data_IF_667243535771
#
_entry.id   IF_667243535771
#
_cell.length_a   1.000
_cell.length_b   1.000
_cell.length_c   1.000
_cell.angle_alpha   90.00
_cell.angle_beta   90.00
_cell.angle_gamma   90.00
#
_symmetry.space_group_name_H-M   'P 1'
#
loop_
_entity.id
_entity.type
_entity.pdbx_description
1 polymer ?
#
# COMPACT_ATOMS: atom_id res chain seq x y z
N UNK A 1 18.75 0.72 0.79
CA UNK A 1 17.39 0.38 1.07
C UNK A 1 17.29 -1.42 0.22
N UNK A 2 16.50 -2.20 0.07
CA UNK A 2 16.12 -3.33 -0.45
C UNK A 2 14.79 -2.81 -1.13
N UNK A 3 14.96 -2.17 -1.81
CA UNK A 3 13.73 -2.15 -2.68
C UNK A 3 13.58 -2.18 -4.37
N UNK A 4 14.85 -2.58 -4.89
CA UNK A 4 14.58 -3.20 -6.45
C UNK A 4 14.89 -4.46 -5.97
N UNK A 5 14.06 -5.10 -6.80
CA UNK A 5 13.88 -6.44 -7.44
C UNK A 5 14.36 -7.40 -8.41
N UNK A 6 14.67 -8.50 -8.26
CA UNK A 6 14.32 -9.50 -9.83
C UNK A 6 13.40 -10.37 -9.08
N UNK A 7 12.23 -10.83 -10.28
CA UNK A 7 11.60 -11.73 -10.29
C UNK A 7 11.28 -12.78 -11.38
N UNK A 8 12.02 -14.30 -10.94
CA UNK A 8 11.94 -15.17 -12.18
C UNK A 8 11.04 -16.35 -11.93
N UNK A 9 10.68 -16.62 -13.09
CA UNK A 9 9.40 -17.86 -13.08
C UNK A 9 9.66 -18.96 -13.90
N UNK A 10 10.43 -20.11 -13.18
CA UNK A 10 10.83 -21.16 -13.62
C UNK A 10 9.23 -21.78 -14.10
N UNK A 11 9.65 -22.99 -15.05
CA UNK A 11 8.80 -23.74 -16.30
C UNK A 11 8.44 -25.07 -14.91
N UNK A 12 8.81 -24.87 -14.26
CA UNK A 12 8.11 -25.95 -12.55
C UNK A 12 7.19 -24.82 -12.15
N UNK A 13 6.24 -23.91 -12.06
CA UNK A 13 6.21 -23.09 -11.53
C UNK A 13 6.88 -22.56 -10.01
N UNK A 14 8.20 -22.66 -10.24
CA UNK A 14 9.20 -22.53 -9.28
C UNK A 14 9.20 -20.67 -9.45
N UNK A 15 9.19 -20.09 -8.19
CA UNK A 15 9.27 -18.44 -8.71
C UNK A 15 10.01 -17.90 -7.28
N UNK A 16 11.00 -17.48 -7.75
CA UNK A 16 11.87 -16.92 -7.21
C UNK A 16 12.23 -15.44 -7.15
N UNK A 17 12.24 -14.92 -5.47
CA UNK A 17 12.67 -13.49 -5.95
C UNK A 17 13.70 -12.92 -4.99
N UNK A 18 14.81 -12.35 -5.29
CA UNK A 18 15.73 -11.64 -4.86
C UNK A 18 15.95 -10.39 -5.23
N UNK A 19 16.35 -9.50 -4.59
CA UNK A 19 17.05 -8.53 -4.83
C UNK A 19 18.69 -7.83 -5.39
N UNK A 20 18.24 -7.33 -6.40
CA UNK A 20 18.91 -7.13 -7.09
C UNK A 20 20.57 -6.78 -6.45
N UNK A 21 21.94 -7.27 -7.07
CA UNK A 21 22.96 -6.93 -6.48
C UNK A 21 23.37 -5.97 -6.97
N UNK A 22 23.90 -5.15 -5.85
CA UNK A 22 24.58 -3.89 -6.55
C UNK A 22 23.85 -3.13 -5.74
N UNK A 23 25.25 -1.50 -5.48
CA UNK A 23 24.23 -0.65 -4.54
C UNK A 23 23.49 0.71 -5.28
N UNK A 24 23.91 0.52 -7.03
CA UNK A 24 23.28 1.22 -7.57
C UNK A 24 21.70 0.58 -7.43
N UNK A 25 21.12 -0.13 -7.41
CA UNK A 25 20.22 -0.96 -7.45
C UNK A 25 19.22 -0.46 -5.62
N UNK A 26 20.68 -0.10 -4.58
CA UNK A 26 19.89 0.48 -2.79
C UNK A 26 19.70 1.57 -2.92
N UNK A 27 20.11 2.57 -3.88
CA UNK A 27 20.08 3.99 -3.88
C UNK A 27 19.16 4.65 -4.51
N UNK A 28 18.57 5.31 -4.24
CA UNK A 28 17.01 5.70 -4.37
C UNK A 28 17.60 7.27 -5.80
N UNK A 29 17.08 7.26 -6.15
CA UNK A 29 17.27 8.64 -7.56
C UNK A 29 16.82 10.11 -7.03
N UNK A 30 16.20 9.91 -5.86
CA UNK A 30 15.40 10.83 -5.09
C UNK A 30 15.70 11.05 -3.98
N UNK A 31 15.70 12.12 -3.20
CA UNK A 31 15.73 12.14 -1.54
C UNK A 31 14.01 11.58 -1.39
N UNK A 32 13.75 10.89 0.02
CA UNK A 32 13.00 10.29 0.64
C UNK A 32 11.52 11.80 0.48
N UNK A 33 10.64 11.19 0.07
CA UNK A 33 9.68 12.23 0.03
C UNK A 33 9.15 12.21 1.59
N UNK A 34 9.13 13.95 1.71
CA UNK A 34 8.21 14.14 3.20
C UNK A 34 6.86 14.18 3.40
N UNK A 35 6.20 13.68 2.42
CA UNK A 35 4.74 13.72 2.23
C UNK A 35 4.38 12.70 3.06
N UNK A 36 3.60 13.09 3.93
CA UNK A 36 3.11 12.23 5.01
C UNK A 36 2.18 10.46 4.18
N UNK A 37 1.63 10.97 3.49
CA UNK A 37 0.95 10.17 2.43
C UNK A 37 2.32 9.17 1.60
N UNK A 38 3.58 9.23 1.68
CA UNK A 38 4.29 8.87 0.86
C UNK A 38 4.93 7.25 1.94
N UNK A 39 4.31 7.52 3.29
CA UNK A 39 4.98 6.70 4.32
C UNK A 39 4.00 5.69 4.55
N UNK A 40 4.18 4.43 3.88
CA UNK A 40 3.34 3.34 4.59
C UNK A 40 2.71 3.05 6.02
N UNK A 41 3.55 3.54 6.82
CA UNK A 41 3.66 3.67 8.33
C UNK A 41 2.34 4.32 8.60
N UNK A 42 1.94 5.44 7.88
CA UNK A 42 0.93 6.50 8.14
C UNK A 42 -0.63 5.82 7.34
N UNK A 43 -0.29 5.05 6.51
CA UNK A 43 -1.41 4.47 5.66
C UNK A 43 -2.15 3.42 6.57
N UNK A 44 -2.51 3.63 7.89
CA UNK A 44 -3.49 3.11 8.82
C UNK A 44 -4.78 3.54 9.15
N UNK A 45 -5.84 2.36 8.93
CA UNK A 45 -6.85 3.01 9.42
C UNK A 45 -7.45 2.87 10.89
N UNK A 46 -7.72 3.86 11.08
CA UNK A 46 -8.34 4.07 12.89
C UNK A 46 -9.28 2.49 12.92
N UNK A 47 -9.04 2.01 14.13
CA UNK A 47 -9.45 0.44 14.69
C UNK A 47 -11.27 0.80 14.10
N UNK A 48 -11.67 2.21 14.44
CA UNK A 48 -13.03 3.02 14.35
C UNK A 48 -13.38 2.35 12.91
N UNK A 49 -12.38 2.67 11.67
CA UNK A 49 -12.75 2.97 10.72
C UNK A 49 -12.70 1.50 9.88
N UNK A 50 -11.82 0.83 10.64
CA UNK A 50 -11.44 -0.88 10.32
C UNK A 50 -13.12 -1.44 10.41
N UNK A 51 -13.72 -1.34 12.05
CA UNK A 51 -14.77 -1.63 12.10
C UNK A 51 -15.92 -1.41 11.30
N UNK A 52 -15.86 0.09 10.17
CA UNK A 52 -16.84 0.09 9.31
C UNK A 52 -16.39 -0.54 8.08
N UNK A 53 -15.28 -0.79 8.09
CA UNK A 53 -15.19 -1.37 6.38
C UNK A 53 -15.36 -2.67 6.71
N UNK A 54 -15.39 -3.60 7.83
CA UNK A 54 -16.02 -4.86 8.49
C UNK A 54 -17.72 -4.66 8.10
N UNK A 55 -18.34 -3.55 8.63
CA UNK A 55 -19.85 -3.52 8.47
C UNK A 55 -20.33 -3.47 6.87
N UNK A 56 -19.49 -2.56 5.97
CA UNK A 56 -19.36 -2.08 4.93
C UNK A 56 -19.30 -3.86 4.10
N UNK A 57 -18.31 -4.30 4.64
CA UNK A 57 -17.82 -5.56 3.59
C UNK A 57 -19.23 -6.82 4.22
N UNK A 58 -19.83 -6.57 5.07
CA UNK A 58 -20.55 -7.56 6.40
C UNK A 58 -22.08 -7.53 5.16
N UNK A 59 -22.47 -5.96 4.89
CA UNK A 59 -23.43 -5.42 4.08
C UNK A 59 -23.22 -5.61 2.75
N UNK A 60 -22.17 -6.38 1.82
CA UNK A 60 -22.24 -6.45 0.29
C UNK A 60 -22.08 -5.60 0.15
N UNK A 61 -21.35 -4.55 0.35
CA UNK A 61 -21.22 -2.86 -0.35
C UNK A 61 -19.67 -3.61 -1.15
N UNK A 62 -19.50 -3.13 -2.27
CA UNK A 62 -18.34 -3.03 -3.32
C UNK A 62 -16.77 -2.57 -2.70
N UNK A 63 -16.05 -2.92 -2.75
CA UNK A 63 -14.48 -2.01 -2.31
C UNK A 63 -14.48 -0.69 -3.23
N UNK A 64 -14.65 -0.90 -4.29
CA UNK A 64 -14.77 0.46 -5.19
C UNK A 64 -15.58 2.01 -4.20
N UNK A 65 -16.87 1.38 -3.40
CA UNK A 65 -18.01 2.09 -3.28
C UNK A 65 -17.33 2.14 -1.21
N UNK A 66 -16.88 1.60 -0.86
CA UNK A 66 -16.29 1.28 0.50
C UNK A 66 -14.95 2.40 0.70
N UNK A 67 -14.04 2.37 -0.56
CA UNK A 67 -13.21 3.74 -0.42
C UNK A 67 -13.66 5.26 -0.18
N UNK A 68 -14.67 5.45 -1.51
CA UNK A 68 -15.31 6.85 -0.85
C UNK A 68 -16.08 7.11 0.18
N UNK A 69 -16.37 5.74 1.15
CA UNK A 69 -17.07 6.37 2.21
C UNK A 69 -16.05 6.44 3.22
N UNK A 70 -14.98 5.88 3.27
CA UNK A 70 -14.12 6.06 4.19
C UNK A 70 -13.04 7.11 3.83
N UNK A 71 -13.62 8.14 3.34
CA UNK A 71 -12.89 9.40 2.40
C UNK A 71 -13.86 10.51 3.15
N UNK A 72 -14.99 10.29 3.18
CA UNK A 72 -15.74 11.12 3.75
C UNK A 72 -15.85 11.50 5.33
N UNK A 73 -15.28 10.65 6.08
CA UNK A 73 -15.60 10.05 7.85
C UNK A 73 -14.20 10.24 8.38
N UNK A 74 -12.94 9.79 7.41
CA UNK A 74 -11.61 10.19 8.11
C UNK A 74 -11.72 12.10 8.24
N UNK A 75 -11.34 12.11 9.55
CA UNK A 75 -11.11 13.37 9.51
C UNK A 75 -9.62 14.17 9.34
N UNK A 76 -9.20 13.44 8.95
CA UNK A 76 -7.84 13.53 7.70
C UNK A 76 -7.97 13.47 6.22
N UNK A 77 -8.36 14.12 5.39
CA UNK A 77 -9.32 13.75 3.93
C UNK A 77 -8.02 12.72 3.50
N UNK A 78 -8.38 11.23 3.43
CA UNK A 78 -7.32 10.30 2.44
C UNK A 78 -7.50 10.73 1.22
N UNK A 79 -6.52 10.92 0.89
CA UNK A 79 -6.11 11.76 -0.60
C UNK A 79 -6.49 10.58 -1.51
N UNK A 80 -6.31 11.00 -2.63
CA UNK A 80 -6.21 9.74 -3.55
C UNK A 80 -5.29 8.16 -3.42
N UNK A 81 -3.97 8.51 -3.02
CA UNK A 81 -2.65 7.70 -2.85
C UNK A 81 -2.68 7.08 -1.60
N UNK A 82 -3.50 7.59 -0.62
CA UNK A 82 -3.54 6.46 1.11
C UNK A 82 -4.03 5.23 0.73
N UNK A 83 -3.82 4.74 -0.76
CA UNK A 83 -4.38 3.23 -0.90
C UNK A 83 -4.15 2.44 -2.15
#
# INVERSE_FOLDING_TARGET
CQFSIIAREGIDTQRELRHRPGIEYSTHNYPPSQSISSHTAHRKLAQEEINQVRSLHSAGVKPGQTIPYLRQIATNPTQPYDI
#
